data_IF_768319079611
#
_entry.id   IF_768319079611
#
_cell.length_a   1.000
_cell.length_b   1.000
_cell.length_c   1.000
_cell.angle_alpha   90.00
_cell.angle_beta   90.00
_cell.angle_gamma   90.00
#
_symmetry.space_group_name_H-M   'P 1'
#
loop_
_entity.id
_entity.type
_entity.pdbx_description
1 polymer ?
#
# COMPACT_ATOMS: atom_id res chain seq x y z
N UNK A 1 6.61 -0.69 -8.76
CA UNK A 1 5.65 0.07 -9.26
C UNK A 1 4.10 -1.27 -8.85
N UNK A 2 3.11 -1.15 -8.06
CA UNK A 2 2.03 -1.93 -7.83
C UNK A 2 1.18 -2.21 -8.84
N UNK A 3 1.21 -2.90 -9.60
CA UNK A 3 0.27 -3.52 -10.81
C UNK A 3 -0.90 -3.97 -10.28
N UNK A 4 -1.86 -3.22 -10.10
CA UNK A 4 -3.48 -3.13 -9.88
C UNK A 4 -4.61 -3.79 -10.89
N UNK A 5 -4.26 -3.96 -11.90
CA UNK A 5 -4.61 -4.58 -12.89
C UNK A 5 -4.54 -6.41 -13.05
N UNK A 6 -3.71 -6.75 -12.07
CA UNK A 6 -3.25 -8.44 -12.21
C UNK A 6 -4.57 -8.92 -10.76
N UNK A 7 -4.66 -10.01 -10.88
CA UNK A 7 -4.93 -11.22 -9.99
C UNK A 7 -4.56 -10.67 -8.66
N UNK A 8 -3.40 -10.60 -8.88
CA UNK A 8 -2.45 -11.25 -7.67
C UNK A 8 -2.03 -10.12 -6.77
N UNK A 9 -3.13 -8.77 -7.32
CA UNK A 9 -2.61 -7.39 -6.21
C UNK A 9 -3.94 -7.77 -5.29
N UNK A 10 -4.45 -8.41 -5.21
CA UNK A 10 -6.19 -9.19 -4.82
C UNK A 10 -5.56 -9.67 -3.30
N UNK A 11 -4.37 -10.25 -3.01
CA UNK A 11 -3.92 -10.63 -1.67
C UNK A 11 -3.17 -9.31 -0.96
N UNK A 12 -2.33 -8.07 -1.57
CA UNK A 12 -1.79 -7.07 -1.29
C UNK A 12 -2.80 -6.57 -0.83
N UNK A 13 -3.85 -6.09 -1.53
CA UNK A 13 -4.63 -4.98 -1.33
C UNK A 13 -5.82 -5.04 -0.08
N UNK A 14 -6.53 -7.18 -0.13
CA UNK A 14 -6.53 -7.31 1.26
C UNK A 14 -5.99 -7.21 2.30
N UNK A 15 -4.41 -7.65 2.17
CA UNK A 15 -3.49 -7.66 3.84
C UNK A 15 -3.62 -6.08 3.87
N UNK A 16 -3.44 -4.99 3.09
CA UNK A 16 -3.33 -3.78 3.28
C UNK A 16 -4.57 -3.12 3.99
N UNK A 17 -5.47 -3.54 3.29
CA UNK A 17 -7.13 -3.39 4.22
C UNK A 17 -7.05 -3.60 5.50
N UNK A 18 -7.05 -4.56 6.03
CA UNK A 18 -6.73 -5.83 7.07
C UNK A 18 -5.99 -5.48 8.13
N UNK A 19 -4.55 -4.43 8.03
CA UNK A 19 -3.42 -4.10 8.60
C UNK A 19 -3.08 -3.00 8.45
N UNK A 20 -4.00 -1.96 8.03
CA UNK A 20 -3.73 -0.62 7.78
C UNK A 20 -2.82 -0.02 9.20
N UNK A 21 -3.37 -0.22 10.16
CA UNK A 21 -2.52 0.52 11.02
C UNK A 21 -0.78 0.33 11.12
N UNK A 22 -0.21 -0.58 10.52
CA UNK A 22 0.96 -1.46 10.29
C UNK A 22 1.60 -0.09 9.01
N UNK A 23 1.11 -0.29 7.48
CA UNK A 23 1.33 0.58 6.56
C UNK A 23 1.53 2.14 6.82
N UNK A 24 2.73 2.09 6.02
CA UNK A 24 2.89 3.39 6.19
C UNK A 24 4.32 3.58 5.76
N UNK A 25 5.14 4.73 6.37
CA UNK A 25 6.22 5.24 5.13
C UNK A 25 7.28 6.52 6.29
N UNK A 26 8.27 6.44 5.85
CA UNK A 26 9.51 6.85 6.55
C UNK A 26 10.27 5.82 7.27
N UNK A 27 11.60 6.36 8.22
CA UNK A 27 12.59 5.23 8.29
C UNK A 27 12.22 5.07 10.15
N UNK A 28 12.33 4.13 10.44
CA UNK A 28 12.37 3.65 12.00
C UNK A 28 11.77 4.76 12.59
N UNK A 29 12.47 5.94 12.92
CA UNK A 29 12.09 6.37 14.08
C UNK A 29 10.86 7.77 13.79
N UNK A 30 10.81 7.79 12.45
CA UNK A 30 9.79 8.70 11.58
C UNK A 30 9.00 8.11 10.92
N UNK A 31 8.50 6.83 10.88
CA UNK A 31 7.47 5.77 10.76
C UNK A 31 6.19 6.64 10.80
N UNK A 32 5.74 7.35 9.81
CA UNK A 32 4.03 7.27 9.72
C UNK A 32 3.32 6.76 9.04
N UNK A 33 2.49 5.96 9.59
CA UNK A 33 0.96 5.07 9.05
C UNK A 33 0.33 5.86 8.66
N UNK A 34 0.58 5.88 7.15
CA UNK A 34 0.53 6.06 6.17
C UNK A 34 -0.40 4.81 4.89
N UNK A 35 -1.68 3.89 4.87
CA UNK A 35 -1.72 3.26 4.29
C UNK A 35 -2.32 3.33 2.99
N UNK A 36 -2.56 4.59 2.58
CA UNK A 36 -2.49 5.62 0.83
C UNK A 36 -1.36 5.44 0.40
N UNK A 37 -0.04 5.29 1.36
CA UNK A 37 1.18 5.26 0.25
C UNK A 37 1.29 3.73 -0.89
N UNK A 38 0.75 3.02 -0.87
CA UNK A 38 0.53 1.66 -1.58
C UNK A 38 -0.12 2.10 -2.51
N UNK A 39 0.78 2.59 -3.37
CA UNK A 39 -0.43 3.18 -4.86
C UNK A 39 -0.24 2.31 -6.07
N UNK A 40 -1.19 1.87 -6.82
CA UNK A 40 -1.01 1.61 -8.12
C UNK A 40 -0.71 2.28 -9.00
N UNK A 41 0.76 1.63 -9.66
CA UNK A 41 1.35 2.51 -11.14
C UNK A 41 0.07 2.40 -12.16
N UNK A 42 0.09 3.58 -12.73
CA UNK A 42 -0.35 4.27 -13.90
C UNK A 42 -2.11 4.83 -13.35
N UNK A 43 -2.57 4.49 -12.25
CA UNK A 43 -3.86 5.06 -11.74
C UNK A 43 -3.85 6.62 -11.27
N UNK A 44 -2.40 7.06 -11.21
CA UNK A 44 -2.31 8.58 -10.80
C UNK A 44 -2.13 9.51 -11.96
N UNK A 45 -3.59 9.90 -12.05
CA UNK A 45 -3.85 10.94 -12.91
C UNK A 45 -4.87 11.86 -12.19
#
# INVERSE_FOLDING_TARGET
PWDCQCTDILYLSGWVAQHSGIVGEGWLRSWTVNPDNVKCSGTNN
#
